data_IF_249644668925
#
_entry.id   IF_249644668925
#
_cell.length_a   1.000
_cell.length_b   1.000
_cell.length_c   1.000
_cell.angle_alpha   90.00
_cell.angle_beta   90.00
_cell.angle_gamma   90.00
#
_symmetry.space_group_name_H-M   'P 1'
#
loop_
_entity.id
_entity.type
_entity.pdbx_description
1 polymer ?
#
# COMPACT_ATOMS: atom_id res chain seq x y z
N UNK A 1 28.68 -7.82 9.76
CA UNK A 1 27.38 -7.59 11.09
C UNK A 1 26.33 -7.78 10.27
N UNK A 2 25.47 -9.02 10.53
CA UNK A 2 24.07 -9.63 10.19
C UNK A 2 23.16 -8.47 10.75
N UNK A 3 22.73 -7.50 9.91
CA UNK A 3 21.57 -6.76 10.73
C UNK A 3 20.46 -7.29 11.14
N UNK A 4 19.84 -6.98 12.36
CA UNK A 4 18.83 -7.31 13.17
C UNK A 4 17.89 -8.14 12.34
N UNK A 5 17.00 -9.08 12.43
CA UNK A 5 15.82 -9.31 11.93
C UNK A 5 14.45 -9.06 11.85
N UNK A 6 14.67 -8.19 12.51
CA UNK A 6 13.29 -7.63 12.68
C UNK A 6 13.08 -5.93 12.71
N UNK A 7 12.43 -5.80 12.34
CA UNK A 7 12.35 -4.55 12.02
C UNK A 7 11.24 -3.92 13.64
N UNK A 8 11.28 -2.92 14.26
CA UNK A 8 10.25 -1.89 15.56
C UNK A 8 8.86 -1.80 15.47
N UNK A 9 8.11 -2.79 15.55
CA UNK A 9 6.87 -2.40 15.05
C UNK A 9 6.42 -3.68 14.53
N UNK A 10 7.11 -5.36 14.01
CA UNK A 10 6.20 -6.37 13.84
C UNK A 10 6.52 -6.62 12.52
N UNK A 11 6.69 -5.74 11.30
CA UNK A 11 6.99 -6.35 10.32
C UNK A 11 8.27 -7.35 10.18
N UNK A 12 8.71 -8.28 9.92
CA UNK A 12 9.80 -8.93 9.56
C UNK A 12 10.10 -8.46 8.30
N UNK A 13 11.54 -8.64 7.99
CA UNK A 13 12.08 -8.04 6.67
C UNK A 13 11.82 -8.79 5.86
N UNK A 14 11.63 -8.36 4.74
CA UNK A 14 11.37 -9.46 3.55
C UNK A 14 12.51 -10.38 3.07
N UNK A 15 12.25 -11.91 3.04
CA UNK A 15 13.39 -12.81 2.39
C UNK A 15 13.52 -12.43 1.01
N UNK A 16 14.57 -12.24 0.61
CA UNK A 16 14.51 -11.50 -1.01
C UNK A 16 14.15 -13.14 -1.99
N UNK A 17 12.73 -13.24 -2.55
CA UNK A 17 12.29 -14.08 -3.33
C UNK A 17 12.41 -13.68 -4.92
N UNK A 18 12.77 -12.63 -5.18
CA UNK A 18 13.22 -11.92 -6.42
C UNK A 18 11.89 -11.17 -7.30
N UNK A 19 10.88 -11.03 -6.13
CA UNK A 19 9.90 -10.46 -6.28
C UNK A 19 9.88 -8.59 -5.90
N UNK A 20 9.77 -8.16 -6.79
CA UNK A 20 9.44 -6.56 -5.98
C UNK A 20 8.60 -6.68 -5.04
N UNK A 21 8.73 -5.55 -4.10
CA UNK A 21 7.72 -5.12 -2.81
C UNK A 21 6.41 -4.17 -3.31
N UNK A 22 5.36 -4.08 -3.19
CA UNK A 22 4.26 -3.46 -3.23
C UNK A 22 3.77 -3.09 -1.86
N UNK A 23 4.08 -1.81 -1.71
CA UNK A 23 3.95 -1.13 -0.67
C UNK A 23 2.36 -0.18 -0.91
N UNK A 24 1.21 -0.75 0.04
CA UNK A 24 -0.17 0.00 -0.25
C UNK A 24 -0.56 0.44 1.16
N UNK A 25 -1.10 1.26 0.55
CA UNK A 25 -1.98 2.46 1.83
C UNK A 25 -3.70 1.46 1.71
N UNK A 26 -4.46 2.21 2.67
CA UNK A 26 -5.74 1.75 2.80
C UNK A 26 -6.29 2.82 2.45
N UNK A 27 -6.51 4.02 3.44
CA UNK A 27 -7.53 4.83 2.45
C UNK A 27 -6.86 6.00 1.31
N UNK A 28 -7.72 5.86 0.55
CA UNK A 28 -7.89 6.50 -0.70
C UNK A 28 -7.67 5.27 -1.68
N UNK A 29 -6.94 3.86 -1.34
CA UNK A 29 -6.88 2.98 -1.81
C UNK A 29 -7.58 1.89 -2.10
N UNK A 30 -8.26 1.54 -0.93
CA UNK A 30 -9.00 0.45 -0.70
C UNK A 30 -9.96 1.22 0.23
N UNK A 31 -9.79 1.97 1.31
CA UNK A 31 -11.20 2.32 1.85
C UNK A 31 -11.50 4.19 0.81
N UNK A 32 -12.21 3.95 0.02
CA UNK A 32 -12.73 5.07 -0.11
C UNK A 32 -13.25 6.43 0.54
N UNK A 33 -13.04 7.47 0.57
CA UNK A 33 -13.71 8.87 0.88
C UNK A 33 -13.61 10.26 -0.26
N UNK A 34 -14.08 11.37 0.33
CA UNK A 34 -14.05 12.38 -0.45
C UNK A 34 -14.87 12.88 -1.43
N UNK A 35 -15.85 11.46 -1.72
CA UNK A 35 -16.96 12.31 -2.69
C UNK A 35 -18.04 12.53 -2.47
N UNK A 36 -18.61 13.45 -2.99
CA UNK A 36 -19.73 14.07 -2.73
C UNK A 36 -20.93 13.51 -2.57
N UNK A 37 -21.61 12.38 -3.75
CA UNK A 37 -22.54 11.51 -3.66
C UNK A 37 -21.81 9.98 -3.24
N UNK A 38 -22.16 9.39 -2.05
CA UNK A 38 -21.74 8.26 -2.07
C UNK A 38 -21.94 7.45 -3.67
N UNK A 39 -20.79 6.50 -3.94
CA UNK A 39 -20.85 5.79 -4.73
C UNK A 39 -22.08 4.49 -4.99
N UNK A 40 -22.29 4.32 -6.85
CA UNK A 40 -22.82 3.13 -5.78
C UNK A 40 -22.86 2.11 -5.53
N UNK A 41 -23.69 1.38 -4.97
CA UNK A 41 -23.20 -0.37 -4.35
C UNK A 41 -22.30 -1.44 -5.28
N UNK A 42 -22.08 -1.14 -6.68
CA UNK A 42 -21.19 -1.69 -7.57
C UNK A 42 -20.00 -1.74 -7.11
N UNK A 43 -19.31 -2.78 -7.21
CA UNK A 43 -17.83 -2.86 -6.69
C UNK A 43 -17.48 -2.20 -5.47
N UNK A 44 -18.34 -1.61 -4.65
CA UNK A 44 -17.72 -1.52 -3.03
C UNK A 44 -19.17 -1.88 -1.81
N UNK A 45 -18.19 -1.79 -0.64
CA UNK A 45 -19.24 -2.21 0.67
C UNK A 45 -18.82 -1.04 1.59
N UNK A 46 -20.15 -1.05 2.21
CA UNK A 46 -19.96 -0.61 3.23
C UNK A 46 -20.28 -1.09 5.06
N UNK A 47 -18.98 -0.90 5.57
CA UNK A 47 -18.68 -1.40 6.41
C UNK A 47 -18.43 -0.42 7.92
N UNK A 48 -19.32 -0.65 8.88
CA UNK A 48 -18.76 0.34 10.20
C UNK A 48 -17.35 -0.62 11.13
N UNK A 49 -16.47 0.25 11.40
CA UNK A 49 -15.42 0.56 11.79
C UNK A 49 -15.11 0.67 12.43
N UNK A 50 -15.14 0.73 13.91
CA UNK A 50 -14.01 1.65 15.02
C UNK A 50 -15.27 3.00 15.16
N UNK A 51 -16.52 2.67 14.87
CA UNK A 51 -17.46 3.98 15.35
C UNK A 51 -17.72 4.20 13.54
N UNK A 52 -17.04 4.19 12.74
CA UNK A 52 -17.29 4.85 11.50
C UNK A 52 -17.57 4.11 10.55
N UNK A 53 -18.40 4.50 9.62
CA UNK A 53 -18.92 3.68 8.33
C UNK A 53 -17.71 4.08 7.17
N UNK A 54 -17.04 3.16 6.72
CA UNK A 54 -15.98 2.91 5.69
C UNK A 54 -16.52 2.61 4.36
N UNK A 55 -16.27 2.92 2.76
CA UNK A 55 -16.79 2.27 1.83
C UNK A 55 -15.29 1.94 1.41
N UNK A 56 -15.78 0.19 1.23
CA UNK A 56 -14.78 -0.47 0.74
C UNK A 56 -14.74 -0.60 -0.81
N UNK A 57 -13.71 -0.89 -1.38
CA UNK A 57 -13.65 -0.57 -2.56
C UNK A 57 -13.55 -2.78 -2.92
N UNK A 58 -14.22 -3.06 -3.05
CA UNK A 58 -14.17 -4.62 -3.69
C UNK A 58 -13.06 -5.04 -4.82
N UNK A 59 -13.44 -4.08 -5.88
CA UNK A 59 -12.66 -3.99 -7.28
C UNK A 59 -11.21 -4.08 -7.08
N UNK A 60 -10.81 -2.80 -5.74
CA UNK A 60 -9.29 -2.54 -5.71
C UNK A 60 -8.99 -3.65 -4.33
N UNK A 61 -9.66 -4.45 -4.12
CA UNK A 61 -9.47 -5.65 -3.38
C UNK A 61 -9.33 -6.62 -4.22
N UNK A 62 -10.33 -6.83 -5.39
CA UNK A 62 -9.85 -7.98 -6.16
C UNK A 62 -8.33 -7.95 -6.87
N UNK A 63 -8.52 -6.44 -7.51
CA UNK A 63 -6.73 -6.12 -8.19
C UNK A 63 -5.84 -6.87 -7.10
N UNK A 64 -5.65 -6.27 -6.05
CA UNK A 64 -4.55 -6.14 -5.30
C UNK A 64 -4.48 -7.68 -4.96
N UNK A 65 -5.43 -8.52 -4.64
CA UNK A 65 -5.09 -10.38 -4.90
C UNK A 65 -4.47 -10.13 -5.98
N UNK A 66 -4.81 -10.19 -6.93
CA UNK A 66 -4.08 -10.71 -8.72
C UNK A 66 -2.92 -10.05 -8.81
N UNK A 67 -2.22 -8.80 -7.87
CA UNK A 67 -1.05 -8.21 -7.93
C UNK A 67 0.04 -9.17 -7.14
N UNK A 68 -0.50 -9.55 -6.23
CA UNK A 68 0.14 -10.24 -4.81
C UNK A 68 0.86 -11.88 -5.47
N UNK A 69 0.76 -12.13 -6.79
CA UNK A 69 1.28 -13.38 -7.74
C UNK A 69 2.52 -12.70 -7.87
N UNK A 70 2.66 -11.37 -8.26
CA UNK A 70 3.91 -10.96 -9.28
C UNK A 70 4.34 -10.06 -7.83
N UNK A 71 3.73 -9.88 -6.78
CA UNK A 71 4.71 -8.72 -5.71
C UNK A 71 4.80 -9.59 -4.37
N UNK A 72 5.71 -8.99 -3.60
CA UNK A 72 5.54 -9.01 -2.27
C UNK A 72 4.87 -7.79 -1.50
N UNK A 73 3.74 -8.16 -0.89
CA UNK A 73 2.38 -7.15 -0.70
C UNK A 73 2.93 -6.46 1.03
N UNK A 74 2.97 -5.25 1.26
CA UNK A 74 2.95 -4.89 2.78
C UNK A 74 2.04 -3.99 2.95
N UNK A 75 1.33 -3.53 3.83
CA UNK A 75 0.68 -2.58 3.97
C UNK A 75 1.12 -1.52 4.93
N UNK A 76 1.39 -0.40 3.96
CA UNK A 76 1.92 1.08 4.65
C UNK A 76 1.28 2.50 4.50
N UNK A 77 0.56 1.98 5.63
CA UNK A 77 -0.76 2.88 6.27
C UNK A 77 -0.89 3.32 7.49
N UNK A 78 -1.98 4.46 7.88
CA UNK A 78 -1.87 4.43 9.22
C UNK A 78 -2.81 3.78 9.93
N UNK A 79 -3.21 2.83 9.66
CA UNK A 79 -3.98 1.98 10.14
C UNK A 79 -2.71 0.40 11.00
N UNK A 80 -1.92 0.91 10.38
CA UNK A 80 -0.70 -0.27 11.32
C UNK A 80 -1.89 -1.33 11.50
N UNK A 81 -1.45 -1.88 12.77
CA UNK A 81 -2.16 -3.55 13.11
C UNK A 81 -3.64 -3.60 12.72
N UNK A 82 -4.48 -2.36 12.62
CA UNK A 82 -6.05 -1.78 12.40
C UNK A 82 -6.09 -2.60 10.86
N UNK A 83 -4.76 -2.82 9.71
CA UNK A 83 -5.00 -3.41 8.80
C UNK A 83 -5.37 -4.63 8.29
N UNK A 84 -4.80 -5.83 9.29
CA UNK A 84 -5.60 -6.97 9.68
C UNK A 84 -6.90 -7.06 9.75
N UNK A 85 -7.32 -5.97 10.20
CA UNK A 85 -9.23 -5.94 9.89
C UNK A 85 -9.73 -5.75 8.45
N UNK A 86 -9.04 -4.88 8.49
CA UNK A 86 -9.56 -4.25 6.34
C UNK A 86 -9.39 -5.56 5.78
N UNK A 87 -8.05 -6.12 5.86
CA UNK A 87 -7.65 -7.43 5.01
C UNK A 87 -8.81 -8.68 5.07
N UNK A 88 -9.19 -9.06 6.38
CA UNK A 88 -10.21 -9.79 6.53
C UNK A 88 -11.50 -9.14 6.16
N UNK A 89 -11.95 -7.85 6.57
CA UNK A 89 -13.44 -7.54 5.50
C UNK A 89 -13.58 -7.92 4.11
N UNK A 90 -11.76 -7.45 3.97
CA UNK A 90 -12.01 -7.53 1.83
C UNK A 90 -11.27 -9.22 1.51
N UNK A 91 -11.76 -9.62 2.01
CA UNK A 91 -10.64 -11.26 1.78
C UNK A 91 -9.53 -10.95 1.21
N UNK A 92 -9.10 -10.29 1.78
CA UNK A 92 -7.73 -10.41 0.99
C UNK A 92 -6.65 -11.40 2.20
N UNK A 93 -5.06 -11.50 1.72
CA UNK A 93 -4.74 -12.39 2.28
C UNK A 93 -4.09 -11.77 3.81
N UNK A 94 -3.43 -12.39 4.41
CA UNK A 94 -3.14 -11.57 5.85
C UNK A 94 -1.63 -11.30 5.96
N UNK A 95 -1.49 -10.19 5.19
CA UNK A 95 -0.20 -9.28 4.69
C UNK A 95 0.68 -8.56 5.76
N UNK A 96 1.67 -8.30 5.90
CA UNK A 96 2.75 -7.71 6.78
C UNK A 96 2.12 -6.21 7.26
N UNK A 97 2.11 -5.62 8.10
CA UNK A 97 2.33 -4.02 7.97
C UNK A 97 3.49 -3.16 8.51
N UNK A 98 3.81 -2.15 8.11
CA UNK A 98 4.65 -0.97 8.86
C UNK A 98 3.86 -0.33 10.13
N UNK A 99 5.12 -0.19 11.40
CA UNK A 99 3.99 0.66 12.39
C UNK A 99 5.49 2.16 12.03
N UNK A 100 4.59 3.25 12.55
CA UNK A 100 5.31 4.71 12.53
C UNK A 100 5.28 4.72 13.54
N UNK A 101 6.75 5.78 14.28
CA UNK A 101 7.07 6.68 15.05
C UNK A 101 6.39 7.63 14.87
N UNK A 102 5.13 8.44 15.49
CA UNK A 102 4.34 9.38 15.58
C UNK A 102 3.16 9.74 15.03
N UNK A 103 2.31 10.53 15.03
CA UNK A 103 1.29 10.49 14.35
C UNK A 103 1.32 10.92 12.44
N UNK A 104 -0.09 9.86 12.30
CA UNK A 104 0.00 10.10 10.92
C UNK A 104 -0.18 11.40 10.34
N UNK A 105 0.22 12.31 9.45
CA UNK A 105 -0.28 13.35 9.10
C UNK A 105 -1.04 12.90 7.64
N UNK A 106 -2.43 14.07 7.60
CA UNK A 106 -3.32 14.35 6.73
C UNK A 106 -2.51 15.00 5.47
N UNK A 107 -3.05 14.61 4.55
CA UNK A 107 -2.58 14.94 2.51
C UNK A 107 -0.81 14.93 2.45
N UNK A 108 -0.44 13.56 3.39
CA UNK A 108 1.45 14.27 3.25
C UNK A 108 1.86 12.45 3.28
N UNK A 109 2.10 11.53 2.27
CA UNK A 109 2.78 10.43 2.39
C UNK A 109 4.21 10.27 3.32
N UNK A 110 4.87 11.35 3.69
CA UNK A 110 6.39 11.66 3.52
C UNK A 110 6.47 11.15 4.81
N UNK A 111 5.72 10.70 5.83
CA UNK A 111 6.08 10.33 7.40
C UNK A 111 6.29 8.97 7.48
N UNK A 112 5.48 8.34 6.57
CA UNK A 112 5.78 7.00 5.98
C UNK A 112 7.33 6.36 5.12
N UNK A 113 8.42 7.37 4.72
CA UNK A 113 9.46 7.14 4.23
C UNK A 113 10.31 6.56 5.00
N UNK A 114 11.06 6.85 6.26
CA UNK A 114 11.94 6.36 6.59
C UNK A 114 11.71 5.07 7.14
N UNK A 115 10.37 4.50 7.69
CA UNK A 115 10.13 2.69 7.65
C UNK A 115 9.97 1.77 6.80
N UNK A 116 9.74 2.63 5.71
CA UNK A 116 9.43 1.88 3.81
C UNK A 116 10.65 1.67 3.52
N UNK A 117 11.73 3.03 3.62
CA UNK A 117 13.27 2.83 2.97
C UNK A 117 13.91 1.13 3.82
N UNK A 118 13.29 1.28 4.96
CA UNK A 118 14.33 0.25 6.07
C UNK A 118 13.65 -1.07 5.68
N UNK A 119 12.55 -1.03 5.31
CA UNK A 119 11.68 -2.41 4.80
C UNK A 119 12.19 -2.73 3.40
N UNK A 120 12.01 -1.86 2.62
CA UNK A 120 12.94 -2.15 1.14
C UNK A 120 13.90 -1.79 0.59
N UNK A 121 14.86 -1.92 1.73
CA UNK A 121 16.38 -1.37 1.08
C UNK A 121 17.04 -2.77 0.76
N UNK A 122 17.77 -2.51 -0.52
CA UNK A 122 18.15 -3.50 -1.30
C UNK A 122 17.05 -4.43 -2.72
N UNK A 123 15.87 -3.72 -2.59
CA UNK A 123 14.87 -4.28 -3.24
C UNK A 123 13.97 -3.04 -4.09
N UNK A 124 13.63 -3.65 -5.49
CA UNK A 124 12.88 -3.05 -6.00
C UNK A 124 11.22 -2.63 -5.56
N UNK A 125 10.25 -1.36 -5.62
CA UNK A 125 9.56 -1.21 -4.55
C UNK A 125 8.62 -0.41 -5.67
N UNK A 126 7.36 -0.89 -5.72
CA UNK A 126 6.36 0.25 -5.98
C UNK A 126 5.52 0.56 -4.39
N UNK A 127 4.86 1.58 -4.71
CA UNK A 127 4.07 1.82 -3.59
C UNK A 127 2.89 2.53 -4.08
N UNK A 128 1.85 2.56 -3.91
CA UNK A 128 0.35 2.74 -3.87
C UNK A 128 -0.15 3.53 -2.81
N UNK A 129 -0.53 5.31 -3.22
CA UNK A 129 -0.71 5.81 -2.15
C UNK A 129 -1.72 7.22 -2.74
N UNK A 130 -2.49 7.99 -1.78
CA UNK A 130 -3.33 9.02 -2.57
C UNK A 130 -2.97 10.52 -1.92
N UNK A 131 -1.93 10.10 -1.59
CA UNK A 131 -0.84 11.09 -0.70
C UNK A 131 0.38 11.48 -0.97
N UNK A 132 0.82 11.28 -2.32
CA UNK A 132 1.96 11.55 -2.39
C UNK A 132 2.27 13.18 -2.73
N UNK A 133 3.16 13.37 -2.05
CA UNK A 133 3.89 15.03 -2.17
C UNK A 133 5.38 14.97 -3.10
N UNK A 134 5.87 16.39 -2.89
CA UNK A 134 6.76 16.30 -3.96
C UNK A 134 8.23 15.72 -2.98
N UNK A 135 8.10 15.59 -1.62
CA UNK A 135 9.33 15.00 -0.91
C UNK A 135 9.04 13.30 -1.11
N UNK A 136 8.11 12.60 -1.59
CA UNK A 136 7.74 11.43 -1.82
C UNK A 136 8.54 11.08 -2.75
N UNK A 137 8.22 11.95 -4.20
CA UNK A 137 8.66 11.83 -5.38
C UNK A 137 10.11 12.17 -5.77
N UNK A 138 11.06 13.25 -5.16
CA UNK A 138 12.01 13.45 -4.53
C UNK A 138 13.00 11.89 -4.30
N UNK A 139 12.88 11.52 -3.40
CA UNK A 139 13.28 10.15 -2.61
C UNK A 139 12.54 8.78 -3.56
N UNK A 140 11.78 8.86 -4.47
CA UNK A 140 11.89 7.51 -5.03
C UNK A 140 13.05 8.00 -6.32
N UNK A 141 13.55 9.48 -6.34
CA UNK A 141 14.19 8.95 -7.68
C UNK A 141 15.06 9.25 -7.20
N UNK A 142 15.67 9.10 -5.57
CA UNK A 142 16.76 9.28 -5.04
C UNK A 142 17.43 7.86 -4.77
N UNK A 143 16.20 6.79 -4.66
CA UNK A 143 17.04 5.61 -4.35
C UNK A 143 17.67 4.71 -5.41
N UNK A 144 18.79 3.54 -4.94
CA UNK A 144 19.44 2.99 -5.91
C UNK A 144 18.27 2.51 -6.57
N UNK A 145 17.12 1.35 -6.08
CA UNK A 145 16.76 0.14 -6.60
C UNK A 145 15.99 1.40 -6.94
N UNK A 146 14.82 0.44 -8.14
CA UNK A 146 13.95 0.84 -9.25
C UNK A 146 12.79 0.74 -8.30
N UNK A 147 11.66 2.23 -8.28
CA UNK A 147 10.99 2.81 -7.38
C UNK A 147 9.72 3.34 -8.39
N UNK A 148 8.91 2.83 -7.92
CA UNK A 148 7.51 3.02 -9.06
C UNK A 148 6.34 3.78 -7.78
N UNK A 149 6.49 4.81 -7.88
CA UNK A 149 4.53 5.70 -7.20
C UNK A 149 3.60 5.81 -8.42
N UNK A 150 3.09 5.12 -7.65
CA UNK A 150 1.17 4.75 -8.26
C UNK A 150 0.37 6.29 -7.16
N UNK A 151 0.15 6.66 -8.15
CA UNK A 151 -1.13 7.67 -6.99
C UNK A 151 -2.46 6.89 -7.46
N UNK A 152 -3.62 7.09 -6.63
CA UNK A 152 -4.55 6.80 -6.78
C UNK A 152 -5.75 8.28 -6.25
N UNK A 153 -7.03 8.67 -6.67
CA UNK A 153 -7.32 9.63 -6.37
C UNK A 153 -8.64 8.85 -5.15
N UNK A 154 -9.12 9.39 -4.05
CA UNK A 154 -9.31 8.94 -2.72
C UNK A 154 -11.00 8.64 -3.07
N UNK A 155 -12.08 9.09 -4.08
CA UNK A 155 -13.43 8.34 -4.75
C UNK A 155 -13.04 7.51 -5.12
N UNK A 156 -12.07 6.91 -5.55
CA UNK A 156 -12.11 6.23 -6.74
C UNK A 156 -10.85 4.96 -6.39
N UNK A 157 -9.79 5.59 -5.34
CA UNK A 157 -8.63 4.15 -5.13
C UNK A 157 -7.82 3.45 -6.53
N UNK A 158 -7.95 2.00 -5.95
CA UNK A 158 -6.96 1.74 -7.06
C UNK A 158 -8.04 0.92 -7.74
N UNK A 159 -7.91 1.41 -9.52
CA UNK A 159 -8.46 1.00 -10.73
C UNK A 159 -8.06 0.30 -11.35
N UNK A 160 -8.16 -0.25 -12.51
CA UNK A 160 -7.31 -1.15 -13.91
C UNK A 160 -6.34 -0.63 -14.01
N UNK A 161 -6.38 0.76 -14.59
CA UNK A 161 -5.43 1.55 -15.16
C UNK A 161 -4.03 1.47 -14.45
N UNK A 162 -4.10 1.52 -12.73
CA UNK A 162 -2.91 1.63 -12.44
C UNK A 162 -2.57 0.34 -11.83
N UNK A 163 -3.25 -0.86 -11.58
CA UNK A 163 -2.57 -2.00 -11.75
C UNK A 163 -1.93 -3.25 -12.95
N UNK A 164 -2.43 -2.33 -14.12
CA UNK A 164 -2.02 -2.69 -15.57
C UNK A 164 -0.73 -2.05 -15.42
N UNK A 165 -0.32 -0.75 -14.76
CA UNK A 165 1.11 -0.60 -14.83
C UNK A 165 1.20 -0.94 -14.27
N UNK A 166 0.91 -1.56 -12.93
CA UNK A 166 1.93 -2.29 -12.00
C UNK A 166 2.40 -3.29 -12.23
N UNK A 167 1.65 -4.02 -13.11
CA UNK A 167 1.41 -5.88 -13.61
C UNK A 167 2.81 -5.09 -14.70
N UNK A 168 3.04 -4.24 -15.65
CA UNK A 168 3.78 -4.44 -16.90
C UNK A 168 5.36 -4.31 -15.98
N UNK A 169 5.00 -3.00 -15.02
CA UNK A 169 5.99 -2.91 -13.84
C UNK A 169 6.91 -4.59 -13.78
N UNK A 170 6.32 -4.69 -12.65
CA UNK A 170 6.62 -5.91 -12.43
C UNK A 170 7.04 -7.02 -13.51
N UNK A 171 6.39 -7.29 -14.24
CA UNK A 171 7.11 -7.91 -15.42
C UNK A 171 8.67 -7.50 -15.95
N UNK A 172 9.32 -6.60 -15.84
CA UNK A 172 10.41 -6.38 -16.06
C UNK A 172 11.24 -6.47 -15.35
N UNK A 173 11.06 -7.33 -14.22
CA UNK A 173 12.23 -8.32 -12.82
C UNK A 173 11.89 -9.30 -13.20
N UNK A 174 11.09 -10.03 -13.97
CA UNK A 174 10.61 -11.61 -14.25
C UNK A 174 11.84 -12.03 -14.99
N UNK A 175 12.54 -11.71 -15.23
CA UNK A 175 13.90 -12.38 -16.70
C UNK A 175 14.66 -12.88 -15.82
#
# INVERSE_FOLDING_TARGET
MKLPRWLPGGARRPEDNGKPILAVDIDGVVALFGFDEPPSSEGVEFHLVGGRMHCLSTEAARLLRQLADQYEVVWVTGWERGAQGMSKLLKLPKWPYLTFAGAARFGSADWKLAPLERYARGRALAWIDDSFDEVCYEWARNREEPTLLVATESEVGLGKVQAEALSGWARSFAQ
#
